data_IF_645546861252
#
_entry.id   IF_645546861252
#
_cell.length_a   1.000
_cell.length_b   1.000
_cell.length_c   1.000
_cell.angle_alpha   90.00
_cell.angle_beta   90.00
_cell.angle_gamma   90.00
#
_symmetry.space_group_name_H-M   'P 1'
#
loop_
_entity.id
_entity.type
_entity.pdbx_description
1 polymer ?
#
# COMPACT_ATOMS: atom_id res chain seq x y z
N UNK A 1 16.05 21.16 -12.50
CA UNK A 1 14.89 20.55 -12.30
C UNK A 1 14.58 19.17 -11.75
N UNK A 2 16.13 18.28 -11.84
CA UNK A 2 15.98 16.93 -11.64
C UNK A 2 15.19 16.89 -10.20
N UNK A 3 15.95 17.57 -9.13
CA UNK A 3 15.28 17.97 -7.09
C UNK A 3 13.69 17.76 -7.18
N UNK A 4 12.96 18.48 -8.28
CA UNK A 4 12.08 19.35 -7.84
C UNK A 4 10.63 18.10 -8.67
N UNK A 5 11.19 17.52 -9.72
CA UNK A 5 11.13 16.29 -10.43
C UNK A 5 10.72 15.38 -9.67
N UNK A 6 12.07 14.68 -8.55
CA UNK A 6 12.30 13.51 -7.44
C UNK A 6 11.05 13.75 -6.47
N UNK A 7 11.18 14.89 -6.21
CA UNK A 7 10.32 15.26 -5.09
C UNK A 7 9.01 14.85 -5.28
N UNK A 8 8.41 15.49 -6.15
CA UNK A 8 6.95 15.26 -6.96
C UNK A 8 6.92 13.80 -7.01
N UNK A 9 7.99 13.01 -7.46
CA UNK A 9 8.24 11.37 -7.53
C UNK A 9 7.62 10.94 -6.06
N UNK A 10 8.31 11.70 -5.09
CA UNK A 10 7.93 11.24 -3.24
C UNK A 10 6.56 11.26 -2.96
N UNK A 11 5.97 12.29 -3.56
CA UNK A 11 4.95 12.61 -3.42
C UNK A 11 3.52 12.01 -3.63
N UNK A 12 3.95 11.71 -4.79
CA UNK A 12 2.93 10.55 -5.74
C UNK A 12 2.74 9.05 -5.19
N UNK A 13 4.05 8.36 -4.56
CA UNK A 13 4.34 7.15 -4.09
C UNK A 13 3.94 7.56 -2.34
N UNK A 14 3.94 8.83 -1.72
CA UNK A 14 3.37 8.70 -0.62
C UNK A 14 1.68 8.27 -0.77
N UNK A 15 1.34 8.80 -1.74
CA UNK A 15 -0.18 8.99 -1.78
C UNK A 15 -0.63 8.01 -2.46
N UNK A 16 -0.10 7.34 -3.65
CA UNK A 16 -0.13 5.81 -3.98
C UNK A 16 -0.12 4.98 -2.67
N UNK A 17 0.72 5.43 -2.04
CA UNK A 17 0.81 3.57 -0.50
C UNK A 17 -0.45 4.11 0.23
N UNK A 18 -0.86 5.64 0.87
CA UNK A 18 -1.98 5.94 1.75
C UNK A 18 -3.51 5.16 0.75
N UNK A 19 -3.34 5.11 -0.75
CA UNK A 19 -4.54 4.99 -1.31
C UNK A 19 -4.79 3.41 -1.43
N UNK A 20 -3.56 2.57 -1.77
CA UNK A 20 -3.34 0.76 -1.22
C UNK A 20 -3.39 0.40 0.21
N UNK A 21 -3.10 1.08 1.14
CA UNK A 21 -3.41 1.15 2.93
C UNK A 21 -4.90 1.26 3.03
N UNK A 22 -5.75 2.40 2.49
CA UNK A 22 -7.43 2.17 2.24
C UNK A 22 -8.01 1.17 1.55
N UNK A 23 -7.09 0.25 0.89
CA UNK A 23 -7.82 -0.50 -0.33
C UNK A 23 -7.29 -1.88 0.75
N UNK A 24 -6.51 -2.03 1.51
CA UNK A 24 -6.29 -3.53 2.56
C UNK A 24 -7.49 -3.53 3.61
N UNK A 25 -7.48 -1.96 4.20
CA UNK A 25 -8.66 -1.93 5.20
C UNK A 25 -10.02 -2.13 4.56
N UNK A 26 -10.34 -1.76 3.78
CA UNK A 26 -11.36 -2.09 3.02
C UNK A 26 -11.78 -3.34 2.40
N UNK A 27 -10.66 -4.73 2.29
CA UNK A 27 -10.82 -5.78 1.92
C UNK A 27 -10.57 -6.53 3.06
N UNK A 28 -9.89 -6.04 4.16
CA UNK A 28 -9.88 -6.52 5.62
C UNK A 28 -11.69 -6.56 6.38
N UNK A 29 -11.91 -5.59 6.28
CA UNK A 29 -13.58 -5.51 6.77
C UNK A 29 -14.69 -6.69 5.74
N UNK A 30 -14.34 -6.34 4.35
CA UNK A 30 -14.77 -7.24 3.06
C UNK A 30 -14.67 -8.90 3.70
N UNK A 31 -13.39 -9.40 3.90
CA UNK A 31 -13.03 -10.70 4.25
C UNK A 31 -13.78 -11.19 5.82
N UNK A 32 -13.53 -10.01 6.77
CA UNK A 32 -14.76 -10.18 8.09
C UNK A 32 -16.30 -10.39 7.58
N UNK A 33 -16.61 -9.56 7.10
CA UNK A 33 -18.02 -9.54 6.68
C UNK A 33 -18.59 -11.19 6.32
N UNK A 34 -17.40 -11.86 5.00
CA UNK A 34 -17.79 -12.71 4.42
C UNK A 34 -17.48 -13.78 5.43
N UNK A 35 -16.20 -13.85 6.57
CA UNK A 35 -16.43 -15.02 7.63
C UNK A 35 -17.28 -15.15 8.25
N UNK A 36 -18.18 -13.82 8.65
CA UNK A 36 -19.18 -14.18 9.32
C UNK A 36 -20.55 -14.59 8.84
N UNK A 37 -20.77 -14.38 7.47
CA UNK A 37 -21.83 -14.80 6.58
C UNK A 37 -21.39 -16.29 6.63
N UNK A 38 -20.04 -17.08 6.15
CA UNK A 38 -19.66 -18.27 6.21
C UNK A 38 -20.07 -18.85 7.32
N UNK A 39 -19.68 -18.57 8.82
CA UNK A 39 -20.35 -19.23 9.57
C UNK A 39 -21.46 -19.38 10.15
N UNK A 40 -22.64 -18.69 9.26
CA UNK A 40 -24.34 -18.87 9.39
C UNK A 40 -24.56 -19.36 8.23
N UNK A 41 -23.59 -19.96 7.04
CA UNK A 41 -24.03 -21.16 6.32
C UNK A 41 -24.70 -19.96 5.10
N UNK A 42 -24.04 -18.79 5.02
CA UNK A 42 -25.00 -17.93 3.79
C UNK A 42 -24.09 -17.69 2.48
N UNK A 43 -22.70 -17.99 2.73
CA UNK A 43 -22.14 -18.04 1.43
C UNK A 43 -21.22 -19.20 1.64
N UNK A 44 -21.09 -19.66 0.27
CA UNK A 44 -19.41 -20.82 0.41
C UNK A 44 -18.19 -20.83 0.86
N UNK A 45 -17.78 -21.69 1.28
CA UNK A 45 -16.13 -22.07 1.36
C UNK A 45 -15.20 -20.94 0.31
N UNK A 46 -15.83 -21.38 -1.11
CA UNK A 46 -14.97 -20.66 -2.10
C UNK A 46 -15.43 -18.84 -2.23
N UNK A 47 -16.31 -18.53 -1.60
CA UNK A 47 -16.52 -17.34 -1.73
C UNK A 47 -15.92 -16.82 -0.30
N UNK A 48 -15.81 -17.39 0.73
CA UNK A 48 -14.71 -16.92 2.09
C UNK A 48 -13.46 -16.68 1.30
N UNK A 49 -12.64 -18.29 0.56
CA UNK A 49 -11.02 -18.37 0.37
C UNK A 49 -10.90 -16.89 -0.74
N UNK A 50 -11.97 -16.98 -1.75
CA UNK A 50 -11.61 -15.29 -2.57
C UNK A 50 -11.58 -14.06 -1.68
N UNK A 51 -12.37 -13.91 -0.95
CA UNK A 51 -11.92 -12.95 -0.20
C UNK A 51 -10.40 -12.50 0.63
N UNK A 52 -10.39 -13.73 1.44
CA UNK A 52 -8.77 -14.28 1.96
C UNK A 52 -8.36 -13.88 0.70
N UNK A 53 -8.12 -14.39 -0.27
CA UNK A 53 -7.10 -14.37 -1.46
C UNK A 53 -6.72 -12.90 -1.97
N UNK A 54 -8.07 -12.16 -1.83
CA UNK A 54 -8.30 -10.36 -2.56
C UNK A 54 -7.12 -9.93 -1.09
N UNK A 55 -7.54 -10.25 -0.29
CA UNK A 55 -7.16 -9.42 1.29
C UNK A 55 -5.70 -9.48 0.89
N UNK A 56 -5.23 -10.88 0.87
CA UNK A 56 -3.69 -11.43 0.98
C UNK A 56 -2.58 -10.20 -0.09
N UNK A 57 -3.54 -10.46 -1.77
CA UNK A 57 -2.71 -9.91 -2.80
C UNK A 57 -2.50 -8.22 -2.44
N UNK A 58 -3.81 -7.99 -1.59
CA UNK A 58 -4.07 -6.10 -1.37
C UNK A 58 -2.63 -5.79 0.01
N UNK A 59 -2.46 -6.81 0.93
CA UNK A 59 -1.70 -6.69 1.25
C UNK A 59 -0.03 -6.72 0.83
N UNK A 60 -0.01 -7.42 -0.47
CA UNK A 60 1.23 -7.48 -0.81
C UNK A 60 1.47 -6.07 -1.89
N UNK A 61 0.41 -5.51 -2.31
CA UNK A 61 0.40 -4.99 -3.10
C UNK A 61 0.83 -3.34 -2.24
N UNK A 62 0.71 -3.16 -1.11
CA UNK A 62 0.62 -2.48 0.18
C UNK A 62 1.88 -2.65 0.09
N UNK A 63 2.88 -3.72 0.12
CA UNK A 63 4.52 -3.86 0.68
C UNK A 63 5.11 -3.04 -0.44
N UNK A 64 4.75 -3.53 -1.71
CA UNK A 64 5.59 -2.91 -3.39
C UNK A 64 5.18 -1.88 -3.09
N UNK A 65 4.50 -1.09 -2.95
CA UNK A 65 4.18 0.42 -2.57
C UNK A 65 4.80 1.27 -1.26
N UNK A 66 4.84 0.59 -0.40
CA UNK A 66 6.04 1.36 0.66
C UNK A 66 7.16 1.25 0.26
N UNK A 67 7.80 -0.04 -0.88
CA UNK A 67 8.83 -0.23 -0.79
C UNK A 67 9.30 0.90 -2.30
N UNK A 68 8.50 0.99 -3.22
CA UNK A 68 8.53 2.08 -3.74
C UNK A 68 8.81 3.54 -3.34
N UNK A 69 7.71 3.60 -2.48
CA UNK A 69 8.24 5.03 -1.56
C UNK A 69 9.39 4.74 -0.93
N UNK A 70 10.01 4.23 -0.68
CA UNK A 70 11.85 4.01 0.02
C UNK A 70 12.75 4.35 -1.32
N UNK A 71 12.29 3.78 -2.02
CA UNK A 71 13.32 4.23 -2.92
C UNK A 71 13.14 4.99 -3.74
N UNK A 72 11.63 5.64 -3.82
CA UNK A 72 11.73 7.24 -4.23
C UNK A 72 12.46 8.25 -3.63
N UNK A 73 12.32 8.06 -2.06
CA UNK A 73 12.95 8.76 -0.89
C UNK A 73 14.32 8.87 -1.48
N UNK A 74 14.91 7.43 -1.63
CA UNK A 74 16.96 7.54 -1.51
C UNK A 74 16.83 8.39 -2.93
N UNK A 75 16.24 8.19 -3.98
CA UNK A 75 16.21 8.95 -5.36
C UNK A 75 16.31 10.47 -5.37
N UNK A 76 15.69 10.83 -4.39
CA UNK A 76 15.60 12.14 -3.93
C UNK A 76 16.88 12.36 -2.83
N UNK A 77 16.99 11.68 -2.35
CA UNK A 77 18.24 11.83 -0.98
C UNK A 77 19.47 11.79 -1.67
N UNK A 78 19.63 11.46 -2.44
CA UNK A 78 20.96 11.35 -3.23
C UNK A 78 21.21 12.47 -4.28
N UNK A 79 20.10 12.72 -4.87
CA UNK A 79 20.29 14.23 -5.37
C UNK A 79 20.86 15.16 -4.47
N UNK A 80 20.49 15.67 -3.45
CA UNK A 80 20.44 16.60 -2.52
C UNK A 80 21.85 16.17 -1.59
N UNK A 81 22.78 14.83 -1.30
CA UNK A 81 23.83 14.65 -0.67
C UNK A 81 23.40 14.35 0.84
N UNK A 82 22.00 13.82 0.71
CA UNK A 82 21.65 13.53 2.20
C UNK A 82 21.98 11.94 2.39
N UNK A 83 21.81 11.51 3.12
CA UNK A 83 21.97 10.16 3.55
C UNK A 83 20.60 9.34 2.95
N UNK A 84 20.64 8.41 2.44
CA UNK A 84 19.19 7.90 1.82
C UNK A 84 18.06 7.46 2.49
N UNK A 85 18.33 6.89 3.81
CA UNK A 85 17.18 6.30 4.48
C UNK A 85 16.06 7.71 5.04
N UNK A 86 16.85 8.94 5.03
CA UNK A 86 16.75 10.43 5.39
C UNK A 86 15.03 10.44 5.40
N UNK A 87 14.02 10.28 6.15
CA UNK A 87 12.74 10.42 5.85
C UNK A 87 12.48 11.99 5.21
N UNK A 88 11.55 11.68 3.94
CA UNK A 88 11.43 12.92 3.24
C UNK A 88 9.44 12.68 3.78
N UNK A 89 9.17 13.93 4.47
CA UNK A 89 7.65 14.27 5.04
C UNK A 89 7.31 15.41 4.27
N UNK A 90 6.42 15.41 3.05
CA UNK A 90 5.18 16.03 2.49
C UNK A 90 4.79 17.01 3.78
N UNK A 91 5.12 18.30 3.91
CA UNK A 91 4.64 19.41 4.43
C UNK A 91 3.32 19.49 4.45
#
# INVERSE_FOLDING_TARGET
MKVAESYVGVLRATKGLQVTISYVDSLKAYARDVENMYKQDMVSRNDLLTAQVALADTEQQAIKAGNGLDLSRAAYNRLLGRQMDTVVVAG
#
